data_IF_142527397731
#
_entry.id   IF_142527397731
#
_cell.length_a   1.000
_cell.length_b   1.000
_cell.length_c   1.000
_cell.angle_alpha   90.00
_cell.angle_beta   90.00
_cell.angle_gamma   90.00
#
_symmetry.space_group_name_H-M   'P 1'
#
loop_
_entity.id
_entity.type
_entity.pdbx_description
1 polymer ?
#
# COMPACT_ATOMS: atom_id res chain seq x y z
N UNK A 1 -10.71 17.02 -0.78
CA UNK A 1 -11.56 15.87 0.25
C UNK A 1 -10.79 15.22 0.94
N UNK A 2 -10.95 14.75 2.17
CA UNK A 2 -10.43 13.90 2.52
C UNK A 2 -9.97 12.53 2.37
N UNK A 3 -8.89 11.85 1.70
CA UNK A 3 -8.19 10.43 1.17
C UNK A 3 -7.74 9.74 1.86
N UNK A 4 -7.68 8.27 2.14
CA UNK A 4 -6.73 7.50 2.72
C UNK A 4 -6.16 7.64 3.60
N UNK A 5 -6.94 7.65 4.66
CA UNK A 5 -6.52 8.00 5.85
C UNK A 5 -5.68 6.66 6.31
N UNK A 6 -4.78 6.74 7.47
CA UNK A 6 -3.77 5.54 7.87
C UNK A 6 -3.88 5.95 9.51
N UNK A 7 -4.09 4.83 10.15
CA UNK A 7 -4.03 5.19 12.16
C UNK A 7 -2.71 4.16 12.46
N UNK A 8 -1.36 5.33 13.08
CA UNK A 8 -1.04 4.23 14.67
C UNK A 8 -1.57 4.71 15.82
N UNK A 9 -2.01 4.12 16.76
CA UNK A 9 -2.41 4.50 18.02
C UNK A 9 -2.81 6.03 18.23
N UNK A 10 -2.68 6.88 18.87
CA UNK A 10 -3.51 8.05 18.65
C UNK A 10 -3.05 9.63 17.05
N UNK A 11 -2.19 8.81 16.19
CA UNK A 11 -2.08 9.77 15.12
C UNK A 11 -2.81 9.32 13.85
N UNK A 12 -3.26 10.19 13.19
CA UNK A 12 -3.94 9.75 11.90
C UNK A 12 -3.38 10.89 10.55
N UNK A 13 -2.69 10.14 10.03
CA UNK A 13 -2.24 10.77 8.39
C UNK A 13 -3.18 10.26 7.36
N UNK A 14 -3.41 11.25 6.73
CA UNK A 14 -4.19 11.43 5.52
C UNK A 14 -3.68 12.40 4.36
N UNK A 15 -4.43 12.00 3.38
CA UNK A 15 -4.07 12.85 1.88
C UNK A 15 -5.22 14.39 2.12
N UNK A 16 -5.21 15.01 1.67
CA UNK A 16 -6.04 16.33 1.40
C UNK A 16 -5.12 17.25 0.37
N UNK A 17 -5.75 17.74 -0.59
CA UNK A 17 -5.31 18.63 -1.82
C UNK A 17 -4.13 18.33 -2.13
N UNK A 18 -3.65 16.90 -2.13
CA UNK A 18 -2.52 15.94 -2.70
C UNK A 18 -1.64 16.23 -1.85
N UNK A 19 -1.64 16.44 -0.57
CA UNK A 19 -0.24 16.45 0.30
C UNK A 19 -1.08 15.44 1.58
N UNK A 20 0.02 15.18 2.40
CA UNK A 20 0.09 14.51 3.35
C UNK A 20 -0.56 15.45 4.75
N UNK A 21 -1.37 15.20 5.49
CA UNK A 21 -1.81 15.94 6.78
C UNK A 21 -1.77 14.85 7.66
N UNK A 22 -1.44 15.65 8.91
CA UNK A 22 -1.28 14.46 10.47
C UNK A 22 -2.40 15.45 11.23
N UNK A 23 -3.20 14.47 11.87
CA UNK A 23 -3.95 15.14 13.35
C UNK A 23 -4.07 13.87 14.00
N UNK A 24 -4.29 14.53 15.53
CA UNK A 24 -4.39 13.55 16.65
C UNK A 24 -6.14 12.58 16.30
N UNK A 25 -6.21 10.99 16.85
CA UNK A 25 -7.02 10.59 16.39
C UNK A 25 -8.25 10.94 17.39
N UNK A 26 -7.88 12.03 17.93
CA UNK A 26 -9.29 13.06 19.06
C UNK A 26 -9.77 13.84 18.26
N UNK A 27 -8.92 14.19 17.31
CA UNK A 27 -9.82 15.33 16.76
C UNK A 27 -8.40 16.44 16.94
N UNK A 28 -8.73 17.55 16.57
CA UNK A 28 -7.60 18.94 16.64
C UNK A 28 -7.24 19.53 15.57
N UNK A 29 -6.08 20.42 15.55
CA UNK A 29 -5.87 21.09 14.24
C UNK A 29 -4.80 19.97 13.42
N UNK A 30 -5.40 20.04 12.37
CA UNK A 30 -4.57 19.14 11.44
C UNK A 30 -2.96 19.29 10.66
N UNK A 31 -1.73 18.90 10.55
CA UNK A 31 -0.55 20.13 10.52
C UNK A 31 -0.40 19.24 9.14
N UNK A 32 0.30 20.28 8.13
CA UNK A 32 0.63 19.94 6.67
C UNK A 32 1.99 19.58 6.70
N UNK A 33 2.16 18.21 6.34
CA UNK A 33 3.34 17.14 6.58
C UNK A 33 4.20 17.33 5.40
N UNK A 34 3.88 17.33 4.16
CA UNK A 34 4.35 17.48 2.66
C UNK A 34 3.65 19.19 2.08
N UNK A 35 4.14 19.24 0.90
CA UNK A 35 4.11 20.95 0.58
C UNK A 35 4.90 20.21 -1.20
N UNK A 36 4.52 19.34 -2.02
CA UNK A 36 4.94 18.78 -3.16
C UNK A 36 3.96 19.59 -4.04
N UNK A 37 4.82 19.88 -5.62
CA UNK A 37 4.14 19.88 -6.65
C UNK A 37 3.60 18.46 -7.37
N UNK A 38 3.26 17.48 -6.43
CA UNK A 38 2.61 16.44 -7.03
C UNK A 38 1.49 15.65 -6.43
N UNK A 39 1.11 14.56 -6.95
CA UNK A 39 0.06 13.83 -6.22
C UNK A 39 0.36 13.18 -5.37
N UNK A 40 0.25 12.95 -4.16
CA UNK A 40 0.42 12.15 -3.02
C UNK A 40 -0.92 11.43 -2.84
N UNK A 41 -0.73 10.01 -2.67
CA UNK A 41 -2.13 8.84 -2.53
C UNK A 41 -1.51 7.78 -1.45
N UNK A 42 -1.67 7.11 -0.73
CA UNK A 42 -1.66 6.02 0.01
C UNK A 42 -0.68 5.73 0.99
N UNK A 43 -0.73 6.48 2.05
CA UNK A 43 0.12 7.10 2.86
C UNK A 43 0.19 5.74 4.07
N UNK A 44 1.11 5.15 4.80
CA UNK A 44 0.75 4.03 5.78
C UNK A 44 2.40 4.33 6.71
N UNK A 45 1.32 4.26 7.50
CA UNK A 45 2.16 4.74 9.08
C UNK A 45 2.98 2.90 9.14
N UNK A 46 4.24 3.08 10.14
CA UNK A 46 5.27 1.97 10.06
C UNK A 46 4.48 1.63 11.26
N UNK A 47 4.63 0.35 11.65
CA UNK A 47 4.10 -0.60 12.63
C UNK A 47 5.19 0.61 13.86
N UNK A 48 6.34 1.08 13.88
CA UNK A 48 6.20 2.06 14.94
C UNK A 48 5.63 3.64 15.17
N UNK A 49 4.88 3.70 14.53
CA UNK A 49 4.65 5.07 14.03
C UNK A 49 5.73 5.85 13.28
N UNK A 50 7.24 5.69 13.83
CA UNK A 50 8.18 7.21 13.61
C UNK A 50 7.80 6.95 11.80
N UNK A 51 7.55 6.66 10.90
CA UNK A 51 7.78 6.85 9.74
C UNK A 51 6.06 6.55 8.70
N UNK A 52 6.09 7.62 7.86
CA UNK A 52 4.89 7.69 6.49
C UNK A 52 5.67 7.19 5.39
N UNK A 53 5.19 5.81 4.97
CA UNK A 53 5.45 5.84 2.92
C UNK A 53 4.17 5.88 2.23
N UNK A 54 4.32 6.64 1.38
CA UNK A 54 3.25 7.05 0.57
C UNK A 54 3.87 6.97 -0.91
N UNK A 55 2.79 6.74 -1.68
CA UNK A 55 3.15 7.10 -3.34
C UNK A 55 2.94 8.44 -3.48
N UNK A 56 3.83 8.81 -4.49
CA UNK A 56 4.45 10.51 -4.80
C UNK A 56 4.27 10.28 -6.17
N UNK A 57 3.88 11.32 -7.01
CA UNK A 57 3.76 11.83 -8.68
C UNK A 57 4.37 13.12 -9.22
N UNK A 58 5.76 13.27 -8.58
CA UNK A 58 6.12 14.90 -8.85
C UNK A 58 6.99 14.59 -9.85
N UNK A 59 7.42 13.67 -10.64
CA UNK A 59 7.74 13.65 -11.84
C UNK A 59 7.65 12.14 -12.61
N UNK A 60 5.94 12.26 -12.86
CA UNK A 60 5.20 11.30 -13.68
C UNK A 60 4.64 10.08 -13.49
N UNK A 61 5.69 9.23 -13.15
CA UNK A 61 5.22 7.96 -12.97
C UNK A 61 5.14 7.90 -11.15
N UNK A 62 4.08 6.96 -11.01
CA UNK A 62 3.75 7.11 -9.58
C UNK A 62 5.02 6.65 -8.72
N UNK A 63 5.85 6.41 -7.43
CA UNK A 63 6.55 5.61 -6.87
C UNK A 63 7.02 5.86 -5.41
N UNK A 64 7.42 4.71 -4.94
CA UNK A 64 7.29 4.79 -3.19
C UNK A 64 8.39 6.12 -2.51
N UNK A 65 7.70 6.42 -1.97
CA UNK A 65 8.61 7.81 -1.04
C UNK A 65 8.19 7.10 0.53
N UNK A 66 9.10 7.75 1.15
CA UNK A 66 9.24 7.79 2.71
C UNK A 66 9.77 8.86 3.16
N UNK A 67 9.09 9.24 4.69
CA UNK A 67 9.84 10.39 5.20
C UNK A 67 9.11 10.01 6.95
N UNK A 68 10.03 10.79 7.87
CA UNK A 68 9.72 10.44 9.29
C UNK A 68 8.62 10.87 9.34
N UNK A 69 7.32 10.49 10.70
CA UNK A 69 6.19 11.09 10.47
C UNK A 69 6.28 12.31 11.52
N UNK A 70 7.50 12.35 12.19
CA UNK A 70 6.93 13.98 12.75
C UNK A 70 7.51 14.93 11.78
N UNK A 71 7.71 15.04 10.51
CA UNK A 71 7.92 15.93 9.50
C UNK A 71 9.09 15.94 8.94
N UNK A 72 9.73 16.09 8.10
CA UNK A 72 10.76 16.30 7.07
C UNK A 72 11.17 16.16 5.89
N UNK A 73 12.13 15.85 5.08
CA UNK A 73 12.41 15.89 3.87
C UNK A 73 11.69 14.14 3.69
N UNK A 74 10.75 14.00 2.66
CA UNK A 74 10.68 12.82 2.09
C UNK A 74 11.79 12.59 0.80
N UNK A 75 12.09 11.16 1.19
CA UNK A 75 12.85 10.77 -0.09
C UNK A 75 12.24 9.47 -0.55
N UNK A 76 12.30 9.57 -1.66
CA UNK A 76 11.96 8.39 -3.29
C UNK A 76 13.01 7.50 -3.13
N UNK A 77 11.91 6.18 -2.59
CA UNK A 77 12.60 4.69 -2.62
C UNK A 77 12.67 4.02 -4.00
N UNK A 78 11.88 4.31 -5.09
CA UNK A 78 11.99 3.90 -6.36
C UNK A 78 12.08 4.34 -7.15
N UNK A 79 12.32 4.05 -8.49
CA UNK A 79 12.48 4.53 -9.71
C UNK A 79 11.89 3.78 -10.92
N UNK A 80 11.00 2.91 -10.74
CA UNK A 80 10.33 2.01 -11.59
C UNK A 80 9.93 2.29 -13.00
N UNK A 81 9.15 3.06 -12.84
CA UNK A 81 8.31 4.20 -14.55
C UNK A 81 7.30 3.68 -14.74
N UNK A 82 6.72 2.48 -13.19
CA UNK A 82 5.80 1.87 -13.99
C UNK A 82 4.36 2.37 -12.81
N UNK A 83 3.31 1.89 -13.11
CA UNK A 83 1.95 2.22 -11.74
C UNK A 83 2.38 1.33 -10.47
N UNK A 84 2.55 1.94 -9.23
CA UNK A 84 2.71 1.88 -8.35
C UNK A 84 2.50 2.64 -7.01
N UNK A 85 2.23 1.38 -6.03
CA UNK A 85 1.10 1.79 -5.28
C UNK A 85 1.78 1.27 -3.62
N UNK A 86 1.58 2.34 -2.88
CA UNK A 86 2.45 1.88 -1.37
C UNK A 86 1.01 0.99 -0.93
N UNK A 87 1.32 -0.03 -0.32
CA UNK A 87 0.13 -0.98 0.25
C UNK A 87 -0.03 -1.14 2.21
N UNK A 88 1.43 -0.93 2.66
CA UNK A 88 1.68 -0.75 3.49
C UNK A 88 3.42 -1.37 4.06
N UNK A 89 3.79 -1.78 5.56
CA UNK A 89 4.98 -2.17 6.01
C UNK A 89 5.09 -3.85 6.32
N UNK A 90 5.87 -3.71 6.08
CA UNK A 90 6.73 -5.38 6.74
C UNK A 90 6.45 -5.39 8.27
N UNK A 91 6.11 -6.41 8.93
CA UNK A 91 5.84 -6.36 10.70
C UNK A 91 6.87 -5.76 11.36
N UNK A 92 8.04 -5.97 10.58
CA UNK A 92 9.13 -5.38 11.91
C UNK A 92 9.66 -3.64 11.19
N UNK A 93 8.67 -3.32 10.43
CA UNK A 93 8.99 -2.15 9.54
C UNK A 93 10.37 -1.47 9.39
N UNK A 94 10.93 -2.50 9.13
CA UNK A 94 12.29 -2.55 7.84
C UNK A 94 12.23 -2.34 6.33
N UNK A 95 11.03 -2.96 6.08
CA UNK A 95 10.68 -2.18 4.46
C UNK A 95 9.51 -1.83 3.95
N UNK A 96 9.52 -1.23 3.29
CA UNK A 96 7.77 -0.84 2.80
C UNK A 96 7.57 -1.61 1.12
N UNK A 97 6.13 -2.08 1.68
CA UNK A 97 5.74 -2.97 0.84
C UNK A 97 4.65 -1.97 -0.14
N UNK A 98 5.07 -2.22 -1.32
CA UNK A 98 4.31 -1.45 -2.62
C UNK A 98 3.52 -2.52 -3.54
N UNK A 99 2.38 -2.70 -4.43
CA UNK A 99 2.30 -3.06 -5.76
C UNK A 99 2.25 -2.60 -7.00
N UNK A 100 3.23 -3.29 -7.59
CA UNK A 100 3.90 -2.93 -8.84
C UNK A 100 3.59 -3.46 -10.26
N UNK A 101 3.36 -2.88 -11.68
CA UNK A 101 2.94 -3.58 -13.05
C UNK A 101 4.45 -3.42 -13.44
N UNK A 102 5.52 -3.09 -12.84
CA UNK A 102 6.96 -3.02 -13.13
C UNK A 102 7.81 -4.48 -13.84
N UNK A 103 7.85 -4.60 -15.51
CA UNK A 103 8.56 -5.70 -15.51
C UNK A 103 7.65 -6.41 -15.95
N UNK A 104 5.86 -6.20 -16.03
CA UNK A 104 5.25 -7.34 -16.43
C UNK A 104 4.59 -6.48 -18.08
N UNK A 105 4.50 -7.64 -19.00
CA UNK A 105 4.19 -7.24 -20.52
C UNK A 105 2.83 -6.60 -20.44
N UNK A 106 2.11 -6.55 -19.29
CA UNK A 106 0.40 -6.34 -19.43
C UNK A 106 0.53 -5.36 -18.48
N UNK A 107 -0.31 -4.14 -18.19
CA UNK A 107 -0.61 -3.40 -17.14
C UNK A 107 -1.74 -3.90 -16.15
N UNK A 108 -2.03 -4.86 -15.97
CA UNK A 108 -3.39 -5.64 -15.52
C UNK A 108 -2.60 -6.59 -14.45
N UNK A 109 -1.57 -6.75 -14.10
CA UNK A 109 -0.78 -7.72 -13.36
C UNK A 109 -0.16 -7.21 -12.52
N UNK A 110 -0.73 -6.72 -11.12
CA UNK A 110 0.60 -5.99 -10.51
C UNK A 110 1.28 -6.93 -9.25
N UNK A 111 2.20 -7.19 -8.78
CA UNK A 111 2.55 -8.26 -7.74
C UNK A 111 3.38 -7.06 -6.80
N UNK A 112 3.30 -7.96 -6.08
CA UNK A 112 3.65 -7.42 -4.56
C UNK A 112 5.29 -7.48 -4.14
N UNK A 113 5.22 -6.19 -4.05
CA UNK A 113 7.32 -5.77 -3.72
C UNK A 113 7.70 -5.22 -2.35
N UNK A 114 8.87 -5.64 -1.63
CA UNK A 114 9.27 -4.44 -1.05
C UNK A 114 10.23 -3.84 -0.81
N UNK A 115 10.75 -2.88 -0.73
CA UNK A 115 12.21 -1.77 -0.90
C UNK A 115 12.11 -1.61 0.40
N UNK A 116 13.74 -1.72 0.96
CA UNK A 116 13.95 -1.31 2.31
C UNK A 116 14.18 0.20 2.43
N UNK A 117 13.44 0.44 3.92
CA UNK A 117 13.23 1.60 4.13
C UNK A 117 14.49 3.10 4.23
N UNK A 118 15.95 2.46 3.56
CA UNK A 118 16.88 3.07 3.62
C UNK A 118 16.94 2.76 2.51
N UNK A 119 16.35 2.39 1.22
CA UNK A 119 16.52 2.49 -0.43
C UNK A 119 17.12 1.30 -0.63
N UNK A 120 17.59 0.97 -1.75
CA UNK A 120 18.03 -0.73 -2.26
C UNK A 120 17.00 -0.88 -3.72
N UNK A 121 17.46 -2.26 -4.21
CA UNK A 121 16.89 -2.91 -5.40
C UNK A 121 15.54 -3.32 -4.82
N UNK A 122 13.93 -3.31 -4.97
CA UNK A 122 13.30 -3.56 -4.42
C UNK A 122 13.32 -5.32 -4.79
N UNK A 123 12.61 -6.21 -3.93
CA UNK A 123 12.31 -7.65 -4.00
C UNK A 123 10.99 -8.21 -4.39
N UNK A 124 10.56 -8.82 -5.50
CA UNK A 124 9.47 -9.28 -5.37
C UNK A 124 9.12 -10.39 -4.31
N UNK A 125 7.66 -10.23 -3.78
CA UNK A 125 7.14 -11.24 -2.74
C UNK A 125 6.99 -12.57 -3.81
N UNK A 126 6.70 -13.84 -3.32
CA UNK A 126 7.01 -15.03 -3.76
C UNK A 126 5.27 -15.24 -3.78
N UNK A 127 4.67 -14.08 -3.45
CA UNK A 127 3.13 -14.43 -3.21
C UNK A 127 2.02 -14.73 -4.69
N UNK A 128 2.48 -14.32 -5.79
CA UNK A 128 2.13 -14.31 -7.39
C UNK A 128 1.50 -13.00 -7.18
N UNK A 129 0.30 -12.82 -8.53
CA UNK A 129 -0.32 -11.65 -8.91
C UNK A 129 -1.27 -11.25 -7.29
N UNK A 130 -0.77 -10.08 -7.00
CA UNK A 130 -1.50 -9.59 -5.91
C UNK A 130 -1.14 -7.82 -5.40
N UNK A 131 -2.49 -7.09 -4.94
CA UNK A 131 -2.61 -5.59 -5.16
C UNK A 131 -2.52 -5.28 -3.73
N UNK A 132 -2.75 -6.00 -2.94
CA UNK A 132 -2.68 -5.48 -0.90
C UNK A 132 -2.38 -7.28 -0.17
N UNK A 133 -2.09 -6.54 0.81
CA UNK A 133 -1.44 -7.55 2.07
C UNK A 133 -1.74 -6.98 3.20
N UNK A 134 -2.57 -8.10 4.33
CA UNK A 134 -2.17 -7.70 5.81
C UNK A 134 -1.98 -9.13 6.07
N UNK A 135 -1.27 -8.51 7.59
CA UNK A 135 -0.33 -9.81 8.20
C UNK A 135 -1.08 -9.96 9.36
N UNK A 136 -1.34 -11.22 9.87
CA UNK A 136 -1.85 -11.24 11.35
C UNK A 136 -0.84 -11.21 12.10
N UNK A 137 -1.34 -11.65 13.42
CA UNK A 137 -0.10 -11.62 14.62
C UNK A 137 0.62 -12.72 14.25
N UNK A 138 -0.09 -13.91 14.19
CA UNK A 138 0.59 -15.16 14.48
C UNK A 138 1.76 -15.27 13.41
N UNK A 139 1.96 -14.24 12.37
CA UNK A 139 2.52 -14.50 11.17
C UNK A 139 1.97 -15.12 9.77
N UNK A 140 0.89 -15.41 9.93
CA UNK A 140 0.10 -15.22 8.73
C UNK A 140 -0.30 -13.94 7.54
N UNK A 141 -0.81 -14.07 6.69
CA UNK A 141 -1.04 -13.75 5.82
C UNK A 141 -2.41 -13.57 4.88
N UNK A 142 -3.00 -12.84 4.57
CA UNK A 142 -3.71 -12.36 3.77
C UNK A 142 -3.66 -11.27 1.75
N UNK A 143 -3.47 -12.04 1.13
CA UNK A 143 -3.58 -11.49 -0.20
C UNK A 143 -4.70 -11.08 -0.95
N UNK A 144 -5.17 -9.71 -1.24
CA UNK A 144 -6.16 -9.68 -2.28
C UNK A 144 -5.35 -9.20 -3.93
N UNK A 145 -6.38 -10.14 -4.45
CA UNK A 145 -6.09 -10.44 -6.09
C UNK A 145 -6.96 -9.38 -7.10
N UNK A 146 -6.20 -9.39 -8.34
CA UNK A 146 -7.31 -8.51 -9.37
C UNK A 146 -8.10 -7.30 -8.74
N UNK A 147 -8.37 -6.82 -7.50
CA UNK A 147 -9.40 -6.00 -7.46
C UNK A 147 -8.82 -4.53 -7.43
N UNK A 148 -9.01 -3.86 -8.20
CA UNK A 148 -8.23 -1.98 -7.65
C UNK A 148 -9.62 -1.27 -7.62
N UNK A 149 -10.71 -1.85 -7.88
CA UNK A 149 -12.01 -0.70 -7.38
C UNK A 149 -13.23 -1.44 -7.56
N UNK A 150 -13.96 -1.78 -6.57
CA UNK A 150 -15.31 -2.87 -5.98
C UNK A 150 -16.35 -2.29 -6.55
N UNK A 151 -16.45 -0.80 -6.87
CA UNK A 151 -17.27 -0.50 -7.62
C UNK A 151 -17.87 -0.20 -8.83
N UNK A 152 -16.98 -0.44 -9.49
CA UNK A 152 -17.08 -0.58 -10.63
C UNK A 152 -17.19 -1.42 -11.70
N UNK A 153 -17.64 -3.12 -11.09
CA UNK A 153 -17.81 -3.99 -12.21
C UNK A 153 -18.77 -4.65 -10.65
N UNK A 154 -19.71 -4.60 -10.38
CA UNK A 154 -21.29 -4.77 -9.76
C UNK A 154 -21.67 -6.02 -9.74
N UNK A 155 -21.29 -6.85 -10.82
CA UNK A 155 -21.71 -8.16 -11.11
C UNK A 155 -21.10 -9.06 -12.14
N UNK A 156 -19.39 -8.22 -12.09
CA UNK A 156 -18.24 -9.04 -12.97
C UNK A 156 -18.37 -10.30 -12.28
N UNK A 157 -18.25 -11.40 -12.98
CA UNK A 157 -17.62 -12.69 -12.54
C UNK A 157 -16.63 -13.88 -13.27
N UNK A 158 -15.85 -12.53 -14.54
CA UNK A 158 -15.18 -12.79 -15.31
C UNK A 158 -13.46 -13.44 -14.30
N UNK A 159 -12.55 -13.89 -14.99
CA UNK A 159 -10.81 -14.43 -14.51
C UNK A 159 -10.19 -13.04 -13.94
N UNK A 160 -10.87 -11.87 -13.94
CA UNK A 160 -10.38 -10.35 -12.88
C UNK A 160 -11.15 -10.81 -11.59
N UNK A 161 -12.04 -11.12 -11.38
CA UNK A 161 -13.08 -11.25 -10.04
C UNK A 161 -11.98 -11.16 -9.04
N UNK A 162 -12.20 -9.83 -8.04
CA UNK A 162 -11.26 -9.83 -6.77
C UNK A 162 -11.50 -10.96 -5.55
N UNK A 163 -9.95 -11.74 -5.17
CA UNK A 163 -10.24 -13.00 -4.45
C UNK A 163 -9.68 -12.74 -3.15
N UNK A 164 -9.92 -13.31 -1.64
CA UNK A 164 -8.66 -13.32 -1.02
C UNK A 164 -8.21 -14.29 -0.97
N UNK A 165 -6.44 -14.80 -0.56
CA UNK A 165 -5.90 -15.75 -0.60
C UNK A 165 -5.42 -15.66 0.72
N UNK A 166 -5.42 -16.53 1.41
CA UNK A 166 -4.65 -16.72 3.14
C UNK A 166 -3.60 -17.95 3.09
N UNK A 167 -2.60 -17.32 3.70
CA UNK A 167 -1.58 -18.36 4.34
C UNK A 167 -1.45 -18.16 5.48
N UNK A 168 -2.27 -18.78 6.38
CA UNK A 168 -2.33 -18.97 8.01
C UNK A 168 -0.95 -19.00 9.07
N UNK A 169 0.20 -19.54 7.85
CA UNK A 169 1.26 -19.55 8.54
C UNK A 169 2.72 -18.96 8.62
N UNK A 170 2.51 -18.74 6.89
CA UNK A 170 3.35 -17.35 6.42
C UNK A 170 4.37 -18.06 5.69
N UNK A 171 4.06 -19.73 5.80
CA UNK A 171 5.02 -20.64 5.02
C UNK A 171 4.75 -21.08 3.64
N UNK A 172 4.15 -19.92 2.82
CA UNK A 172 3.70 -19.86 1.22
C UNK A 172 2.65 -21.22 1.10
N UNK A 173 1.74 -21.43 1.88
CA UNK A 173 0.87 -22.29 1.37
C UNK A 173 -0.32 -21.81 1.50
N UNK A 174 -0.75 -21.34 0.17
CA UNK A 174 -2.05 -20.28 -0.12
C UNK A 174 -3.31 -21.06 -0.55
N UNK A 175 -4.72 -20.79 0.32
CA UNK A 175 -5.83 -21.19 0.14
C UNK A 175 -6.62 -19.76 0.25
N UNK A 176 -7.19 -19.98 -0.53
CA UNK A 176 -8.61 -19.22 -1.23
C UNK A 176 -9.35 -18.78 0.82
N UNK A 177 -9.60 -17.73 0.97
CA UNK A 177 -9.75 -17.95 2.04
C UNK A 177 -11.54 -17.65 2.01
N UNK A 178 -12.29 -17.46 0.90
CA UNK A 178 -13.78 -16.98 1.16
C UNK A 178 -14.32 -17.82 -0.23
N UNK A 179 -15.13 -18.96 -0.15
CA UNK A 179 -15.61 -19.34 -1.27
C UNK A 179 -17.15 -18.45 -1.91
N UNK A 180 -16.87 -17.10 -2.18
CA UNK A 180 -18.36 -16.37 -2.43
C UNK A 180 -18.44 -15.98 -3.96
N UNK A 181 -19.51 -15.81 -4.51
CA UNK A 181 -19.71 -15.25 -6.14
C UNK A 181 -19.63 -13.85 -6.06
N UNK A 182 -18.79 -13.68 -6.23
CA UNK A 182 -18.74 -12.01 -6.52
C UNK A 182 -17.70 -11.39 -6.32
N UNK A 183 -17.05 -10.11 -6.32
CA UNK A 183 -15.70 -9.55 -6.26
C UNK A 183 -15.43 -9.44 -4.32
N UNK A 184 -14.46 -9.72 -4.01
CA UNK A 184 -13.55 -9.64 -2.89
C UNK A 184 -12.66 -8.83 -2.74
N UNK A 185 -12.01 -7.84 -2.03
CA UNK A 185 -11.04 -7.10 -1.94
C UNK A 185 -10.68 -6.38 -1.16
N UNK A 186 -9.22 -6.39 -0.62
CA UNK A 186 -8.95 -5.36 0.77
C UNK A 186 -9.12 -6.57 1.64
N UNK A 187 -8.09 -7.21 2.42
CA UNK A 187 -8.35 -7.65 3.50
C UNK A 187 -7.60 -7.00 4.60
#
# INVERSE_FOLDING_TARGET
YYRFPTLHRDTVVFVCEDDLWMTPAAGGAARRLTSNPGQIAMPALSPTGEWVAFTGRDEGHPEVYVMPAAGGPARRLTFLGAETRVVGWTPDGEAVIFASDAGQPFRRFSFLYTVARQGGEPQRLPTGPAMSISYGPSGGMVIGRNVTDLARWKRYRGGLTGDLWIDPAGQGEWRRLLQVQGNVALP
#
